data_IF_318393192456
#
_entry.id   IF_318393192456
#
_cell.length_a   1.000
_cell.length_b   1.000
_cell.length_c   1.000
_cell.angle_alpha   90.00
_cell.angle_beta   90.00
_cell.angle_gamma   90.00
#
_symmetry.space_group_name_H-M   'P 1'
#
loop_
_entity.id
_entity.type
_entity.pdbx_description
1 polymer ?
#
# COMPACT_ATOMS: atom_id res chain seq x y z
N UNK A 1 -21.27 -8.05 -0.45
CA UNK A 1 -20.23 -8.35 0.65
C UNK A 1 -19.46 -6.66 0.93
N UNK A 2 -18.65 -6.76 1.56
CA UNK A 2 -17.49 -5.79 1.81
C UNK A 2 -16.46 -7.25 1.77
N UNK A 3 -15.09 -6.00 2.20
CA UNK A 3 -14.06 -6.55 3.02
C UNK A 3 -13.12 -5.17 3.38
N UNK A 4 -12.43 -5.76 4.13
CA UNK A 4 -11.11 -4.48 5.27
C UNK A 4 -10.00 -5.01 5.13
N UNK A 5 -9.32 -4.01 4.26
CA UNK A 5 -7.72 -4.16 4.35
C UNK A 5 -7.39 -3.63 5.42
N UNK A 6 -6.76 -4.12 6.63
CA UNK A 6 -5.90 -3.31 7.41
C UNK A 6 -4.13 -3.31 7.33
N UNK A 7 -3.41 -1.84 6.94
CA UNK A 7 -2.17 -1.66 6.82
C UNK A 7 -1.74 -1.63 8.19
N UNK A 8 -0.76 -2.08 8.84
CA UNK A 8 0.32 -1.14 10.32
C UNK A 8 1.19 -0.88 9.88
N UNK A 9 1.78 0.15 9.86
CA UNK A 9 3.10 0.92 9.90
C UNK A 9 3.50 1.70 10.89
N UNK A 10 4.62 1.33 11.63
CA UNK A 10 5.96 2.24 12.85
C UNK A 10 5.81 4.04 11.66
N UNK A 11 5.92 4.59 13.03
CA UNK A 11 6.25 5.95 12.42
C UNK A 11 7.53 5.93 11.69
N UNK A 12 8.44 4.99 12.16
CA UNK A 12 9.44 4.69 11.19
C UNK A 12 9.05 4.59 9.86
N UNK A 13 8.43 4.59 8.50
CA UNK A 13 9.04 4.23 7.70
C UNK A 13 10.14 3.12 6.97
N UNK A 14 11.42 3.22 7.67
CA UNK A 14 12.18 2.01 7.21
C UNK A 14 11.73 1.24 7.52
N UNK A 15 10.67 0.55 8.78
CA UNK A 15 10.44 -0.23 8.62
C UNK A 15 9.45 -1.00 7.89
N UNK A 16 9.19 -2.44 7.68
CA UNK A 16 8.12 -2.66 7.10
C UNK A 16 7.16 -2.91 8.30
N UNK A 17 6.15 -2.81 7.88
CA UNK A 17 4.75 -3.21 8.65
C UNK A 17 4.24 -4.37 7.81
N UNK A 18 2.69 -4.78 8.77
CA UNK A 18 2.24 -5.96 7.90
C UNK A 18 1.02 -4.83 7.37
N UNK A 19 0.19 -6.17 6.44
CA UNK A 19 -0.79 -6.01 6.11
C UNK A 19 -2.01 -7.07 6.13
N UNK A 20 -3.32 -6.90 6.59
CA UNK A 20 -4.21 -8.06 6.56
C UNK A 20 -5.55 -7.86 6.30
N UNK A 21 -6.40 -8.41 6.01
CA UNK A 21 -7.49 -8.46 5.09
C UNK A 21 -8.47 -9.03 5.96
N UNK A 22 -9.79 -8.57 6.46
CA UNK A 22 -10.97 -9.54 6.63
C UNK A 22 -12.32 -9.18 5.99
N UNK A 23 -12.91 -10.55 5.40
CA UNK A 23 -14.34 -10.45 4.63
C UNK A 23 -15.57 -9.47 5.32
N UNK A 24 -16.37 -9.58 5.32
CA UNK A 24 -17.97 -8.89 5.99
C UNK A 24 -18.28 -9.95 6.85
N UNK A 25 -17.50 -10.91 7.14
CA UNK A 25 -18.98 -11.24 8.66
C UNK A 25 -17.43 -10.96 9.45
N UNK A 26 -16.19 -10.86 9.30
CA UNK A 26 -15.08 -10.26 10.09
C UNK A 26 -14.17 -11.75 10.25
N UNK A 27 -14.42 -12.74 9.42
CA UNK A 27 -13.16 -13.74 9.52
C UNK A 27 -11.95 -13.07 8.70
N UNK A 28 -10.57 -12.88 9.25
CA UNK A 28 -9.19 -13.01 8.86
C UNK A 28 -9.19 -14.25 7.47
N UNK A 29 -9.33 -13.14 6.65
CA UNK A 29 -9.37 -14.09 5.13
C UNK A 29 -7.55 -14.09 4.33
N UNK A 30 -7.37 -12.89 4.70
CA UNK A 30 -5.62 -12.69 3.87
C UNK A 30 -4.82 -12.16 5.23
N UNK A 31 -3.77 -12.83 5.50
CA UNK A 31 -2.00 -12.08 6.03
C UNK A 31 -2.44 -12.62 7.66
N UNK A 32 -1.37 -11.93 8.75
CA UNK A 32 -0.84 -10.76 8.11
C UNK A 32 0.40 -11.12 7.12
N UNK A 33 0.69 -10.08 6.58
CA UNK A 33 2.14 -10.43 5.72
C UNK A 33 2.50 -9.14 5.91
N UNK A 34 4.19 -9.57 5.47
CA UNK A 34 4.85 -7.71 5.50
C UNK A 34 4.51 -7.04 3.96
N UNK A 35 4.10 -5.96 4.65
CA UNK A 35 4.08 -4.84 3.41
C UNK A 35 5.04 -3.72 3.75
N UNK A 36 4.90 -2.67 2.65
CA UNK A 36 5.97 -1.29 3.04
C UNK A 36 5.15 -0.32 2.56
N UNK A 37 4.92 0.70 3.55
CA UNK A 37 4.39 2.11 3.18
C UNK A 37 5.23 3.13 2.90
N UNK A 38 6.65 2.85 2.73
CA UNK A 38 7.65 3.68 2.41
C UNK A 38 7.74 4.59 1.66
N UNK A 39 7.88 5.78 1.22
CA UNK A 39 8.27 6.67 -0.54
C UNK A 39 9.86 6.55 -0.09
N UNK A 40 9.78 7.01 -1.37
CA UNK A 40 10.95 6.97 -1.89
C UNK A 40 11.64 8.33 -1.35
N UNK A 41 13.05 8.54 -1.25
CA UNK A 41 13.86 9.54 -0.88
C UNK A 41 14.25 10.32 -2.27
N UNK A 42 12.65 10.82 -2.83
CA UNK A 42 12.72 11.31 -4.16
C UNK A 42 13.80 12.66 -3.76
N UNK A 43 14.48 13.35 -4.95
CA UNK A 43 14.74 14.58 -5.03
C UNK A 43 14.28 15.99 -4.66
N UNK A 44 12.84 15.65 -5.42
CA UNK A 44 11.76 16.33 -5.33
C UNK A 44 11.19 16.64 -4.37
N UNK A 45 12.01 15.45 -3.01
CA UNK A 45 11.00 15.97 -1.80
C UNK A 45 12.30 16.43 -0.71
N UNK A 46 13.20 16.84 -1.53
CA UNK A 46 14.67 17.28 -0.86
C UNK A 46 15.20 15.73 -0.12
N UNK A 47 15.53 14.74 -0.42
CA UNK A 47 15.31 13.43 -0.11
C UNK A 47 14.83 13.08 0.68
N UNK A 48 13.85 13.74 1.44
CA UNK A 48 13.23 13.09 2.87
C UNK A 48 11.72 12.83 2.60
N UNK A 49 11.38 11.23 2.64
CA UNK A 49 10.20 10.59 2.22
C UNK A 49 8.70 10.84 3.09
N UNK A 50 9.94 11.14 4.92
CA UNK A 50 8.55 11.34 5.75
C UNK A 50 7.88 12.38 5.60
N UNK A 51 8.01 13.15 5.17
CA UNK A 51 6.71 13.81 5.02
C UNK A 51 4.98 13.84 4.33
N UNK A 52 4.23 13.00 4.43
CA UNK A 52 3.46 12.62 3.76
C UNK A 52 2.52 13.22 3.20
N UNK A 53 2.40 14.63 3.20
CA UNK A 53 1.96 15.54 2.90
C UNK A 53 2.52 15.82 0.84
N UNK A 54 3.47 15.35 0.62
CA UNK A 54 4.56 15.54 -0.55
C UNK A 54 4.03 14.35 -1.19
N UNK A 55 3.94 14.93 -2.12
CA UNK A 55 4.42 13.52 -3.87
C UNK A 55 5.11 12.94 -3.13
N UNK A 56 5.34 11.57 -4.05
CA UNK A 56 6.78 10.95 -3.43
C UNK A 56 6.89 10.26 -2.22
N UNK A 57 6.24 10.62 -1.17
CA UNK A 57 6.56 10.73 0.62
C UNK A 57 5.72 9.27 0.90
N UNK A 58 6.30 8.61 2.09
CA UNK A 58 4.99 7.93 2.52
C UNK A 58 3.60 8.06 2.55
N UNK A 59 3.25 6.46 2.81
CA UNK A 59 2.11 6.26 2.49
C UNK A 59 1.08 7.11 3.66
N UNK A 60 -0.01 8.22 3.58
CA UNK A 60 -0.59 8.67 4.42
C UNK A 60 -1.38 7.86 5.19
N UNK A 61 -1.78 8.00 6.63
CA UNK A 61 -2.83 7.10 7.22
C UNK A 61 -3.91 7.54 7.13
N UNK A 62 -4.61 6.90 7.59
CA UNK A 62 -6.37 6.87 7.04
C UNK A 62 -7.08 6.21 6.64
N UNK A 63 -8.32 6.27 5.99
CA UNK A 63 -9.35 5.06 5.17
C UNK A 63 -9.61 6.12 3.81
N UNK A 64 -9.70 4.72 2.69
CA UNK A 64 -9.57 4.15 1.80
C UNK A 64 -10.46 3.50 0.97
N UNK A 65 -11.97 3.99 -0.08
CA UNK A 65 -11.94 3.21 -0.44
C UNK A 65 -11.31 2.28 -1.80
N UNK A 66 -11.71 1.26 -0.98
CA UNK A 66 -10.13 -0.07 -1.96
C UNK A 66 -11.08 -0.80 -3.26
N UNK A 67 -10.59 -0.77 -4.18
CA UNK A 67 -11.06 -1.43 -5.92
C UNK A 67 -9.87 -2.18 -6.70
N UNK A 68 -10.41 -3.48 -7.08
CA UNK A 68 -9.26 -3.91 -7.91
C UNK A 68 -9.03 -3.49 -9.43
N UNK A 69 -8.49 -2.83 -9.80
CA UNK A 69 -7.71 -2.61 -10.95
C UNK A 69 -6.40 -2.97 -11.71
N UNK A 70 -6.66 -2.99 -13.31
CA UNK A 70 -5.72 -3.82 -14.16
C UNK A 70 -4.20 -3.91 -13.58
N UNK A 71 -3.29 -4.62 -13.88
CA UNK A 71 -2.07 -4.38 -13.97
C UNK A 71 -1.03 -3.53 -14.48
N UNK A 72 -0.44 -3.45 -13.97
CA UNK A 72 0.74 -1.61 -14.55
C UNK A 72 1.68 -1.52 -15.00
N UNK A 73 2.08 -0.91 -15.87
CA UNK A 73 3.33 -0.87 -16.50
C UNK A 73 4.16 0.46 -16.04
N UNK A 74 5.51 -0.18 -15.96
CA UNK A 74 6.09 -1.16 -16.19
C UNK A 74 6.21 -2.97 -15.02
N UNK A 75 5.87 -3.88 -15.90
CA UNK A 75 5.89 -4.70 -14.60
C UNK A 75 6.97 -4.77 -13.20
N UNK A 76 8.36 -4.38 -13.75
CA UNK A 76 8.91 -4.54 -12.96
C UNK A 76 9.11 -3.05 -11.45
N UNK A 77 7.79 -2.32 -11.98
CA UNK A 77 7.03 -1.02 -10.76
C UNK A 77 6.30 -1.77 -10.25
N UNK A 78 5.21 -2.30 -10.94
CA UNK A 78 3.79 -2.48 -10.47
C UNK A 78 3.72 -4.00 -10.44
N UNK A 79 4.55 -4.80 -10.41
CA UNK A 79 4.11 -6.25 -10.19
C UNK A 79 3.38 -6.94 -11.45
N UNK A 80 3.36 -8.03 -11.56
CA UNK A 80 2.71 -9.08 -12.90
C UNK A 80 1.12 -8.97 -12.62
N UNK A 81 0.82 -8.69 -11.49
CA UNK A 81 -0.46 -9.26 -11.04
C UNK A 81 -1.72 -8.01 -10.68
N UNK A 82 -3.00 -7.82 -11.48
CA UNK A 82 -3.75 -6.61 -11.04
C UNK A 82 -3.86 -6.05 -9.66
N UNK A 83 -3.56 -5.01 -9.27
CA UNK A 83 -3.44 -3.87 -8.49
C UNK A 83 -4.86 -3.54 -7.70
N UNK A 84 -4.21 -3.16 -6.68
CA UNK A 84 -5.88 -2.33 -5.88
C UNK A 84 -5.92 -0.97 -5.46
N UNK A 85 -6.46 -0.45 -6.39
CA UNK A 85 -6.85 1.26 -6.23
C UNK A 85 -7.24 1.71 -4.99
N UNK A 86 -6.16 2.75 -4.57
CA UNK A 86 -7.31 3.37 -2.81
C UNK A 86 -7.49 4.95 -3.54
N UNK A 87 -8.44 5.10 -3.00
CA UNK A 87 -9.37 6.70 -3.20
C UNK A 87 -9.66 6.97 -1.74
N UNK A 88 -8.69 7.87 -1.42
CA UNK A 88 -8.54 8.10 -0.03
C UNK A 88 -10.16 9.10 0.45
N UNK A 89 -10.64 8.51 1.82
CA UNK A 89 -12.08 8.76 2.06
C UNK A 89 -12.09 9.56 3.80
N UNK A 90 -10.77 9.78 4.48
CA UNK A 90 -10.75 10.25 5.42
C UNK A 90 -9.22 10.23 5.99
N UNK A 91 -9.10 11.10 7.39
CA UNK A 91 -7.69 11.26 7.89
C UNK A 91 -6.93 11.83 7.22
N UNK A 92 -5.21 11.50 7.49
CA UNK A 92 -3.90 12.31 6.85
C UNK A 92 -4.29 12.25 5.34
N UNK A 93 -4.88 10.71 4.63
CA UNK A 93 -5.18 10.48 3.58
C UNK A 93 -5.93 11.55 2.62
N UNK A 94 -7.05 11.76 3.54
CA UNK A 94 -7.78 13.02 2.58
C UNK A 94 -6.81 14.21 2.49
N UNK A 95 -6.78 14.68 3.62
CA UNK A 95 -5.61 15.40 3.52
C UNK A 95 -4.32 15.55 2.46
N UNK A 96 -3.53 14.56 2.26
CA UNK A 96 -3.00 14.51 1.28
C UNK A 96 -3.52 14.63 -0.25
N UNK A 97 -4.59 14.08 -0.31
CA UNK A 97 -5.58 14.37 -1.85
C UNK A 97 -6.02 15.81 -1.99
N UNK A 98 -6.38 16.27 -0.79
CA UNK A 98 -6.86 17.63 -0.82
C UNK A 98 -5.53 18.97 -1.01
N UNK A 99 -4.40 18.00 -1.20
CA UNK A 99 -2.99 18.58 -1.31
C UNK A 99 -2.23 18.13 -2.64
N UNK A 100 -3.33 17.69 -3.53
CA UNK A 100 -2.97 17.12 -4.63
C UNK A 100 -2.38 15.92 -4.95
N UNK A 101 -2.37 15.26 -3.86
CA UNK A 101 -1.51 13.39 -3.78
C UNK A 101 -2.72 12.57 -4.41
N UNK A 102 -2.60 11.58 -5.69
CA UNK A 102 -3.01 10.81 -5.80
C UNK A 102 -2.98 9.34 -6.41
N UNK A 103 -3.44 8.42 -7.08
CA UNK A 103 -2.81 7.56 -7.49
C UNK A 103 -2.23 6.56 -6.60
N UNK A 104 -2.59 6.34 -5.11
CA UNK A 104 -2.44 5.42 -4.24
C UNK A 104 -2.57 4.09 -4.93
N UNK A 105 -1.72 2.47 -4.45
CA UNK A 105 -2.31 1.95 -4.87
C UNK A 105 -1.65 0.43 -3.90
N UNK A 106 -1.85 -0.64 -3.75
CA UNK A 106 -1.45 -1.99 -3.06
C UNK A 106 -0.71 -2.82 -4.60
N UNK A 107 0.61 -2.81 -4.44
CA UNK A 107 1.41 -3.69 -5.93
C UNK A 107 2.33 -4.01 -5.42
N UNK A 108 2.64 -5.30 -6.29
CA UNK A 108 4.01 -5.71 -6.15
C UNK A 108 4.89 -4.90 -7.18
N UNK A 109 6.11 -5.86 -7.44
CA UNK A 109 7.26 -5.31 -8.62
C UNK A 109 8.03 -5.98 -7.75
N UNK A 110 9.82 -5.24 -8.32
CA UNK A 110 10.48 -6.38 -8.16
C UNK A 110 11.55 -6.12 -6.87
N UNK A 111 12.21 -6.54 -6.38
CA UNK A 111 12.68 -6.54 -5.09
C UNK A 111 13.31 -5.21 -5.38
N UNK A 112 14.00 -4.94 -4.02
CA UNK A 112 15.11 -3.55 -3.80
C UNK A 112 16.49 -4.37 -4.00
N UNK A 113 17.23 -3.81 -4.38
CA UNK A 113 18.12 -4.54 -4.75
C UNK A 113 19.41 -4.13 -3.77
N UNK A 114 18.95 -3.05 -2.73
CA UNK A 114 19.54 -3.51 -1.18
C UNK A 114 19.29 -3.94 -0.42
N UNK A 115 20.38 -5.10 -0.25
CA UNK A 115 19.34 -6.28 0.61
C UNK A 115 19.83 -5.98 2.07
N UNK A 116 20.77 -4.16 2.52
CA UNK A 116 21.39 -4.19 3.61
C UNK A 116 20.10 -3.34 4.34
N UNK A 117 19.08 -2.38 3.54
CA UNK A 117 18.44 -1.88 4.08
C UNK A 117 16.97 -2.67 5.03
N UNK A 118 16.55 -2.27 5.43
CA UNK A 118 15.75 -2.45 6.71
C UNK A 118 14.29 -3.20 6.28
N UNK A 119 13.77 -2.40 4.86
CA UNK A 119 12.75 -2.78 3.94
C UNK A 119 13.36 -3.69 3.06
N UNK A 120 14.42 -4.41 2.94
CA UNK A 120 14.45 -5.57 2.21
C UNK A 120 13.55 -6.52 2.57
N UNK A 121 12.95 -7.65 1.53
CA UNK A 121 13.17 -7.25 -0.54
C UNK A 121 12.38 -6.19 -0.68
N UNK A 122 11.26 -5.87 -0.07
CA UNK A 122 10.35 -4.55 -0.51
C UNK A 122 11.06 -3.27 -1.08
N UNK A 123 10.81 -2.71 -2.26
CA UNK A 123 11.60 -1.95 -2.70
C UNK A 123 10.53 -0.49 -2.39
N UNK A 124 10.83 0.83 -1.90
CA UNK A 124 10.10 1.76 -1.52
C UNK A 124 9.27 2.42 -3.24
N UNK A 125 8.13 3.27 -2.80
CA UNK A 125 7.46 3.68 -3.79
C UNK A 125 7.07 5.12 -3.66
N UNK A 126 6.35 6.00 -4.78
CA UNK A 126 6.06 6.85 -4.45
C UNK A 126 4.67 7.46 -3.61
N UNK A 127 4.95 6.38 -2.58
CA UNK A 127 3.96 6.83 -2.00
C UNK A 127 2.38 5.84 -1.92
N UNK A 128 2.47 4.19 -2.64
CA UNK A 128 1.63 3.09 -2.43
C UNK A 128 2.08 2.78 -1.32
N UNK A 129 1.64 1.03 -1.42
CA UNK A 129 1.71 0.13 -0.69
C UNK A 129 2.28 -1.32 -1.04
N UNK A 130 3.50 -1.24 -1.11
CA UNK A 130 4.14 -2.56 -1.62
C UNK A 130 4.12 -3.72 -0.97
N UNK A 131 3.92 -4.45 -1.56
CA UNK A 131 3.74 -5.93 -1.25
C UNK A 131 5.06 -6.94 -2.01
N UNK A 132 5.34 -8.43 -1.61
CA UNK A 132 5.96 -9.21 -2.89
C UNK A 132 4.79 -9.36 -3.98
N UNK A 133 5.34 -10.05 -4.95
CA UNK A 133 4.24 -10.19 -6.11
C UNK A 133 3.60 -11.51 -5.75
N UNK A 134 4.32 -12.62 -4.71
CA UNK A 134 3.38 -13.64 -4.43
C UNK A 134 1.69 -12.56 -3.31
N UNK A 135 2.64 -12.15 -2.66
CA UNK A 135 1.28 -11.58 -1.85
C UNK A 135 0.00 -11.11 -2.42
N UNK A 136 0.95 -9.80 -3.68
CA UNK A 136 0.32 -9.25 -4.01
C UNK A 136 -0.85 -10.09 -5.57
N UNK A 137 -0.59 -11.26 -5.59
CA UNK A 137 -1.64 -12.51 -6.26
C UNK A 137 -2.45 -12.79 -5.32
N UNK A 138 -1.52 -13.32 -3.94
CA UNK A 138 -2.92 -13.66 -3.34
C UNK A 138 -3.64 -12.57 -2.68
N UNK A 139 -3.92 -11.76 -2.23
CA UNK A 139 -4.48 -10.62 -2.34
C UNK A 139 -5.91 -10.41 -3.36
N UNK A 140 -5.18 -10.43 -4.33
CA UNK A 140 -6.07 -10.30 -5.21
C UNK A 140 -7.12 -11.32 -5.52
N UNK A 141 -6.38 -12.25 -5.35
CA UNK A 141 -7.12 -13.29 -5.46
C UNK A 141 -8.29 -13.73 -4.23
N UNK A 142 -8.06 -13.57 -3.48
CA UNK A 142 -9.07 -13.55 -2.21
C UNK A 142 -9.80 -12.18 -2.43
N UNK A 143 -9.65 -10.88 -2.82
CA UNK A 143 -10.55 -10.32 -2.91
C UNK A 143 -11.98 -10.26 -4.00
N UNK A 144 -11.06 -11.03 -4.72
CA UNK A 144 -12.11 -11.66 -6.22
C UNK A 144 -12.95 -12.47 -5.50
N UNK A 145 -12.69 -13.48 -4.63
CA UNK A 145 -13.02 -14.33 -3.96
C UNK A 145 -14.46 -14.05 -3.24
N UNK A 146 -14.15 -12.77 -2.11
CA UNK A 146 -14.94 -12.24 -1.54
C UNK A 146 -15.98 -11.18 -2.01
N UNK A 147 -15.50 -10.48 -3.10
CA UNK A 147 -16.24 -9.95 -3.68
C UNK A 147 -17.06 -8.54 -3.18
N UNK A 148 -17.62 -7.36 -3.72
CA UNK A 148 -17.82 -6.21 -3.44
C UNK A 148 -17.33 -5.34 -2.66
N UNK A 149 -18.02 -4.33 -1.94
CA UNK A 149 -16.93 -2.91 -1.39
C UNK A 149 -16.33 -2.86 -0.73
N UNK A 150 -14.71 -2.79 -0.67
CA UNK A 150 -13.41 -2.56 -0.22
C UNK A 150 -12.99 -1.52 0.76
N UNK A 151 -12.78 -1.54 1.34
CA UNK A 151 -12.20 -0.35 2.59
C UNK A 151 -10.62 -0.72 2.45
N UNK A 152 -9.69 0.09 2.97
CA UNK A 152 -8.48 -0.06 3.61
C UNK A 152 -8.50 0.79 4.83
N UNK A 153 -7.88 0.73 6.06
CA UNK A 153 -7.50 1.26 6.79
C UNK A 153 -6.20 1.33 6.92
N UNK A 154 -5.20 2.56 6.72
CA UNK A 154 -3.61 2.72 6.79
C UNK A 154 -3.41 3.00 8.40
N UNK A 155 -2.86 2.85 9.66
CA UNK A 155 -2.58 2.87 10.76
C UNK A 155 -0.84 3.44 11.05
N UNK A 156 -0.87 4.29 11.95
CA UNK A 156 1.06 4.09 12.69
C UNK A 156 0.61 3.48 13.99
N UNK A 157 1.45 2.44 14.13
CA UNK A 157 1.31 1.74 15.60
C UNK A 157 2.85 1.73 16.68
#
# INVERSE_FOLDING_TARGET
MSYHIIANFSANRDNKGTLKMYDGSGALVFGPVEALGRGSNDPANNNNHANWKMTNADTPTGEYAASVIGAGTPTSSYGPYSRVNLDPTSGNALIAENNGRSGFMIHGGDASTDSSASWYPLRPTYGCIRLSNSNQNALINKIKSVGGSGKLTVNNI
#
